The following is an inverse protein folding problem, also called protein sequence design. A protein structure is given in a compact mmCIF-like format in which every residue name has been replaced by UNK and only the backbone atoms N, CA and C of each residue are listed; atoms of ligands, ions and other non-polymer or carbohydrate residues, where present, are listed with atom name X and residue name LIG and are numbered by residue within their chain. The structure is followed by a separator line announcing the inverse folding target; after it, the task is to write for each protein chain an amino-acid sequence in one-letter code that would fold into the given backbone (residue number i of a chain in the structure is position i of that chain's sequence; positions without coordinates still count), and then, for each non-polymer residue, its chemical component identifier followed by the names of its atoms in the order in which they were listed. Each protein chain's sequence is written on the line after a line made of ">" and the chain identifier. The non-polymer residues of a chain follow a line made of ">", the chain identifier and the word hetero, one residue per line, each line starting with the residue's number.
data_IF_545151724901
#
_entry.id   IF_545151724901
#
_cell.length_a   1.000
_cell.length_b   1.000
_cell.length_c   1.000
_cell.angle_alpha   90.00
_cell.angle_beta   90.00
_cell.angle_gamma   90.00
#
_symmetry.space_group_name_H-M   'P 1'
#
loop_
_entity.id
_entity.type
_entity.pdbx_description
1 polymer ?
#
# COMPACT_ATOMS: atom_id res chain seq x y z
N UNK A 1 -3.78 -9.26 -11.99
CA UNK A 1 -2.96 -10.58 -11.78
C UNK A 1 -3.07 -12.08 -12.98
N UNK A 2 -2.50 -11.83 -13.93
CA UNK A 2 -2.93 -13.28 -14.66
C UNK A 2 -3.81 -14.67 -14.28
N UNK A 3 -4.94 -15.03 -14.76
CA UNK A 3 -5.71 -15.73 -13.98
C UNK A 3 -5.29 -16.47 -13.26
N UNK A 4 -4.22 -16.98 -12.87
CA UNK A 4 -3.96 -18.30 -12.17
C UNK A 4 -3.51 -17.67 -10.83
N UNK A 5 -3.30 -16.46 -10.82
CA UNK A 5 -2.24 -15.62 -9.43
C UNK A 5 -3.56 -15.77 -8.30
N UNK A 6 -3.20 -16.72 -7.27
CA UNK A 6 -4.24 -16.52 -6.06
C UNK A 6 -3.63 -15.93 -5.15
N UNK A 7 -3.65 -15.22 -3.65
CA UNK A 7 -3.02 -14.59 -2.73
C UNK A 7 -2.00 -15.25 -2.38
N UNK A 8 -1.97 -16.73 -1.68
CA UNK A 8 -1.06 -17.71 -1.62
C UNK A 8 -0.04 -17.23 -2.66
N UNK A 9 0.02 -17.50 -3.72
CA UNK A 9 1.06 -17.16 -5.01
C UNK A 9 1.61 -16.23 -4.42
N UNK A 10 0.96 -14.66 -4.76
CA UNK A 10 1.47 -13.90 -4.70
C UNK A 10 2.40 -13.39 -2.95
N UNK A 11 1.75 -13.30 -2.41
CA UNK A 11 2.54 -13.73 -1.23
C UNK A 11 4.07 -14.17 -1.75
N UNK A 12 3.80 -15.57 -1.86
CA UNK A 12 4.91 -16.62 -1.95
C UNK A 12 5.75 -16.06 -2.54
N UNK A 13 5.69 -14.81 -3.99
CA UNK A 13 6.23 -13.93 -4.82
C UNK A 13 7.26 -13.16 -3.95
N UNK A 14 6.10 -12.23 -2.99
CA UNK A 14 6.95 -11.41 -2.06
C UNK A 14 8.19 -11.99 -1.31
N UNK A 15 7.74 -13.15 -0.59
CA UNK A 15 8.47 -13.86 0.36
C UNK A 15 9.91 -14.19 0.06
N UNK A 16 10.07 -14.35 -1.68
CA UNK A 16 10.56 -15.33 -2.30
C UNK A 16 11.69 -14.43 -2.78
N UNK A 17 11.24 -12.86 -3.27
CA UNK A 17 12.05 -11.75 -3.46
C UNK A 17 12.13 -10.56 -2.32
N UNK A 18 11.48 -10.19 -1.48
CA UNK A 18 11.41 -8.85 -0.64
C UNK A 18 10.55 -9.68 0.24
N UNK A 19 11.15 -10.25 1.31
CA UNK A 19 10.19 -10.67 2.36
C UNK A 19 9.78 -9.54 3.27
N UNK A 20 11.01 -8.83 3.61
CA UNK A 20 10.71 -7.71 4.70
C UNK A 20 9.58 -6.10 3.96
N UNK A 21 9.46 -6.59 2.80
CA UNK A 21 8.61 -5.06 2.39
C UNK A 21 7.61 -4.95 2.59
N UNK A 22 6.43 -6.08 2.93
CA UNK A 22 5.22 -5.89 3.32
C UNK A 22 5.11 -6.90 4.43
N UNK A 23 4.08 -6.34 5.21
CA UNK A 23 3.37 -7.12 6.31
C UNK A 23 2.37 -7.84 5.83
N UNK A 24 1.87 -8.99 6.16
CA UNK A 24 1.00 -9.94 5.51
C UNK A 24 -0.30 -8.82 5.23
N UNK A 25 -0.29 -8.16 6.44
CA UNK A 25 -1.68 -7.62 5.48
C UNK A 25 -1.67 -6.18 4.75
N UNK A 26 -0.52 -5.83 4.96
CA UNK A 26 0.10 -5.29 3.58
C UNK A 26 -0.09 -5.61 2.68
N UNK A 27 0.30 -7.09 2.26
CA UNK A 27 0.02 -7.68 1.03
C UNK A 27 -0.78 -8.24 0.25
N UNK A 28 -2.14 -8.57 1.76
CA UNK A 28 -3.61 -8.72 1.00
C UNK A 28 -4.40 -7.19 0.67
N UNK A 29 -3.68 -6.18 1.17
CA UNK A 29 -4.51 -4.99 1.07
C UNK A 29 -3.56 -4.86 -0.77
N UNK A 30 -2.78 -4.74 -1.19
CA UNK A 30 -1.81 -4.57 -2.36
C UNK A 30 -2.96 -5.79 -3.50
N UNK A 31 -2.91 -6.75 -3.07
CA UNK A 31 -3.94 -7.90 -3.45
C UNK A 31 -5.16 -7.73 -4.32
N UNK A 32 -5.94 -7.15 -3.59
CA UNK A 32 -7.07 -7.00 -3.43
C UNK A 32 -7.17 -5.64 -4.02
N UNK A 33 -6.14 -4.64 -3.91
CA UNK A 33 -6.06 -3.50 -5.23
C UNK A 33 -5.97 -3.87 -6.33
N UNK A 34 -5.33 -4.90 -6.47
CA UNK A 34 -4.83 -5.42 -8.19
C UNK A 34 -6.09 -6.13 -8.60
N UNK A 35 -7.07 -6.90 -7.72
CA UNK A 35 -7.72 -7.64 -8.03
C UNK A 35 -8.85 -6.48 -8.53
N UNK A 36 -9.48 -5.76 -7.49
CA UNK A 36 -10.21 -4.46 -8.16
C UNK A 36 -10.07 -3.67 -9.50
N UNK A 37 -8.49 -3.60 -9.12
CA UNK A 37 -8.20 -2.37 -10.60
C UNK A 37 -8.34 -3.56 -12.11
N UNK A 38 -7.91 -4.58 -11.94
CA UNK A 38 -8.12 -5.46 -13.24
C UNK A 38 -9.72 -6.13 -13.55
N UNK A 39 -10.85 -5.70 -12.20
CA UNK A 39 -12.25 -6.12 -12.47
C UNK A 39 -12.47 -4.56 -13.28
N UNK A 40 -12.38 -3.69 -12.72
CA UNK A 40 -12.56 -2.19 -13.19
C UNK A 40 -11.91 -1.83 -14.44
N UNK A 41 -10.88 -2.40 -14.99
CA UNK A 41 -10.56 -1.83 -16.08
C UNK A 41 -10.70 -3.41 -17.58
N UNK A 42 -10.44 -4.31 -16.98
CA UNK A 42 -10.78 -5.56 -17.85
C UNK A 42 -9.46 -5.70 -18.47
N UNK A 43 -7.86 -5.56 -17.61
CA UNK A 43 -7.15 -5.44 -17.82
C UNK A 43 -6.47 -6.92 -17.04
N UNK A 44 -5.43 -7.91 -17.56
CA UNK A 44 -4.64 -8.42 -16.72
C UNK A 44 -3.26 -7.61 -16.46
N UNK A 45 -3.14 -7.67 -15.17
CA UNK A 45 -1.98 -6.71 -14.29
C UNK A 45 -0.70 -8.01 -14.02
N UNK A 46 0.21 -7.83 -14.52
CA UNK A 46 1.59 -8.81 -14.96
C UNK A 46 2.21 -8.70 -13.34
N UNK A 47 2.52 -9.58 -12.80
CA UNK A 47 2.97 -10.02 -11.26
C UNK A 47 4.37 -10.16 -11.47
N UNK A 48 4.76 -8.58 -11.31
CA UNK A 48 6.53 -7.77 -10.79
C UNK A 48 6.59 -7.50 -9.59
N UNK A 49 7.13 -7.83 -8.49
CA UNK A 49 7.34 -7.44 -7.80
C UNK A 49 8.22 -6.39 -7.47
N UNK A 50 9.68 -6.41 -8.45
CA UNK A 50 10.46 -5.24 -8.18
C UNK A 50 9.67 -4.11 -8.76
N UNK A 51 8.66 -4.13 -9.32
CA UNK A 51 8.02 -3.11 -9.85
C UNK A 51 7.42 -2.60 -8.98
N UNK A 52 6.26 -3.19 -8.36
CA UNK A 52 5.08 -3.40 -7.04
C UNK A 52 5.88 -2.62 -6.10
N UNK A 53 7.63 -3.19 -5.39
CA UNK A 53 7.99 -2.27 -4.45
C UNK A 53 8.62 -1.59 -4.59
N UNK A 54 9.13 -0.26 -5.51
CA UNK A 54 8.78 0.44 -6.56
C UNK A 54 7.80 1.39 -6.21
N UNK A 55 6.78 0.98 -6.67
CA UNK A 55 5.61 1.97 -6.92
C UNK A 55 4.62 1.92 -5.49
N UNK A 56 5.02 1.09 -4.66
CA UNK A 56 3.92 0.91 -3.67
C UNK A 56 4.88 0.86 -1.95
N UNK A 57 4.36 1.24 -1.05
CA UNK A 57 5.09 1.34 0.13
C UNK A 57 4.16 1.19 1.23
N UNK A 58 4.36 0.28 2.56
CA UNK A 58 3.84 0.17 3.79
C UNK A 58 4.52 0.71 4.96
N UNK A 59 4.20 2.43 5.35
CA UNK A 59 5.15 2.68 6.64
C UNK A 59 4.01 3.43 7.34
N UNK A 60 4.51 3.88 8.51
CA UNK A 60 3.85 4.14 9.94
C UNK A 60 3.57 6.07 8.77
N UNK A 61 2.28 6.29 9.48
CA UNK A 61 1.46 7.96 9.48
C UNK A 61 3.28 8.36 9.26
N UNK A 62 3.44 8.62 10.31
CA UNK A 62 4.71 9.43 11.04
C UNK A 62 5.77 9.68 9.94
N UNK A 63 6.02 8.87 9.15
CA UNK A 63 7.44 8.12 8.48
C UNK A 63 6.98 8.26 7.07
N UNK A 64 5.56 8.81 6.72
CA UNK A 64 5.26 8.96 5.51
C UNK A 64 4.90 10.69 5.52
N UNK A 65 4.66 11.26 6.69
CA UNK A 65 4.11 13.11 6.95
C UNK A 65 5.46 12.99 6.50
N UNK A 66 6.80 12.80 7.11
CA UNK A 66 8.23 13.07 7.12
C UNK A 66 8.54 13.44 5.65
N UNK A 67 8.23 12.47 5.17
CA UNK A 67 8.88 12.05 3.20
C UNK A 67 8.26 12.75 2.66
N UNK A 68 6.51 13.47 3.01
CA UNK A 68 6.10 14.04 1.87
C UNK A 68 5.68 15.52 2.46
N UNK A 69 6.63 15.82 3.80
CA UNK A 69 6.54 17.21 4.09
C UNK A 69 4.57 17.40 4.76
N UNK A 70 3.96 16.46 4.97
CA UNK A 70 2.70 16.63 5.75
C UNK A 70 2.96 17.85 7.34
N UNK A 71 2.32 18.23 7.42
CA UNK A 71 2.02 18.77 8.64
C UNK A 71 1.37 18.42 9.81
N UNK A 72 1.68 17.84 10.94
CA UNK A 72 0.91 17.14 11.45
C UNK A 72 0.54 18.25 12.85
N UNK A 73 -0.62 17.95 13.27
CA UNK A 73 -0.80 18.82 14.31
C UNK A 73 -0.25 18.39 15.59
N UNK A 74 0.45 18.96 16.14
CA UNK A 74 0.88 17.81 17.16
C UNK A 74 0.11 18.19 18.92
N UNK A 75 -1.00 18.94 18.54
CA UNK A 75 -1.55 19.16 19.90
C UNK A 75 -3.02 17.81 19.78
N UNK A 76 -3.23 17.15 18.87
CA UNK A 76 -3.47 16.38 18.26
C UNK A 76 -3.42 14.77 18.55
N UNK A 77 -4.53 13.98 18.86
CA UNK A 77 -4.05 12.77 18.93
C UNK A 77 -3.47 12.24 17.86
N UNK A 78 -2.76 10.43 17.94
CA UNK A 78 -2.59 9.98 16.58
C UNK A 78 -3.48 9.88 16.08
N UNK A 79 -4.55 9.53 16.34
CA UNK A 79 -5.62 8.48 15.23
C UNK A 79 -5.93 10.09 14.47
N UNK A 80 -6.16 11.61 14.83
CA UNK A 80 -6.07 12.75 14.15
C UNK A 80 -5.10 12.75 13.00
N UNK A 81 -3.99 12.47 13.84
CA UNK A 81 -2.80 12.96 12.65
C UNK A 81 -2.97 11.36 11.35
N UNK A 82 -2.85 10.56 12.08
CA UNK A 82 -3.27 9.31 10.93
C UNK A 82 -4.20 9.59 10.01
N UNK A 83 -5.30 10.38 10.82
CA UNK A 83 -6.42 10.39 9.58
C UNK A 83 -6.01 11.43 8.53
N UNK A 84 -5.25 12.71 9.16
CA UNK A 84 -4.77 14.02 8.28
C UNK A 84 -3.62 13.41 7.24
N UNK A 85 -2.94 12.22 7.47
CA UNK A 85 -1.85 12.05 6.50
C UNK A 85 -2.82 10.91 5.25
N UNK A 86 -3.86 10.25 6.09
CA UNK A 86 -4.86 9.39 4.82
C UNK A 86 -5.71 10.38 4.07
N UNK A 87 -6.44 11.41 4.59
CA UNK A 87 -6.79 12.35 4.10
C UNK A 87 -5.75 13.19 2.71
N UNK A 88 -4.55 13.13 3.19
CA UNK A 88 -3.53 13.80 2.15
C UNK A 88 -3.09 12.53 0.75
N UNK A 89 -3.21 11.67 1.58
CA UNK A 89 -2.85 10.56 0.28
C UNK A 89 -4.17 9.90 -0.81
N UNK A 90 -5.28 9.84 0.12
CA UNK A 90 -6.90 10.09 -0.41
C UNK A 90 -6.70 10.96 -1.86
N UNK A 91 -6.94 12.58 -1.53
CA UNK A 91 -6.53 13.33 -2.56
C UNK A 91 -5.61 13.63 -3.76
N UNK A 92 -4.23 12.48 -3.02
CA UNK A 92 -3.30 12.32 -4.68
C UNK A 92 -3.66 11.03 -5.47
N UNK A 93 -4.76 10.47 -4.81
CA UNK A 93 -5.05 8.80 -4.93
C UNK A 93 -4.26 7.78 -4.65
N UNK A 94 -3.63 7.83 -3.58
CA UNK A 94 -2.64 7.21 -3.37
C UNK A 94 -2.73 6.05 -2.49
N UNK A 95 -3.84 6.66 -1.60
CA UNK A 95 -4.23 5.72 -0.54
C UNK A 95 -4.94 4.35 -0.67
N UNK A 96 -4.44 2.87 0.02
CA UNK A 96 -4.96 1.46 -0.77
C UNK A 96 -5.70 1.26 0.90
N UNK A 97 -5.12 0.87 1.95
CA UNK A 97 -5.70 0.51 3.47
C UNK A 97 -4.81 0.29 4.41
N UNK A 98 -5.37 0.62 5.45
CA UNK A 98 -4.57 0.72 6.97
C UNK A 98 -3.89 -1.03 7.49
N UNK A 99 -2.80 -1.43 7.46
CA UNK A 99 -2.20 -2.56 7.86
C UNK A 99 -1.71 -2.55 9.26
N UNK A 100 -1.28 -3.50 9.57
CA UNK A 100 -0.56 -3.85 10.83
C UNK A 100 0.31 -2.67 11.32
N UNK A 101 1.11 -2.81 10.64
CA UNK A 101 2.72 -1.49 10.36
C UNK A 101 2.45 -0.59 9.77
N UNK A 102 1.10 0.19 9.75
CA UNK A 102 0.53 1.47 8.76
C UNK A 102 -0.42 1.41 8.33
N UNK A 103 0.31 2.35 6.79
CA UNK A 103 -0.47 2.75 5.73
C UNK A 103 0.20 1.94 4.12
N UNK A 104 -0.59 1.14 3.52
CA UNK A 104 -0.30 0.75 2.23
C UNK A 104 -0.63 2.11 1.54
N UNK A 105 0.56 2.47 0.19
CA UNK A 105 -0.01 3.49 -0.54
C UNK A 105 0.84 3.40 -1.61
N UNK A 106 0.07 4.31 -2.82
CA UNK A 106 1.10 4.21 -3.96
C UNK A 106 1.88 5.70 -3.38
N UNK A 107 3.77 5.65 -4.43
CA UNK A 107 4.57 6.16 -3.92
C UNK A 107 3.93 7.76 -5.30
N UNK A 108 4.37 9.16 -4.72
CA UNK A 108 3.67 9.70 -5.96
C UNK A 108 4.87 10.95 -5.51
#
# INVERSE_FOLDING_TARGET
>A
MKTTVNFTEFRDHFYGIRPDNFSYDGLKILFEYFEEYEESTGEDIDLDVIAICCDFSEDSFENIADQYGIELDSEMDEDYQKQQVIEHLEGEGAYLGDSINGIVYRQF
#
